data_IF_519524052445
#
_entry.id   IF_519524052445
#
_cell.length_a   1.000
_cell.length_b   1.000
_cell.length_c   1.000
_cell.angle_alpha   90.00
_cell.angle_beta   90.00
_cell.angle_gamma   90.00
#
_symmetry.space_group_name_H-M   'P 1'
#
loop_
_entity.id
_entity.type
_entity.pdbx_description
1 polymer ?
#
# COMPACT_ATOMS: atom_id res chain seq x y z
N UNK A 1 -1.08 15.56 10.74
CA UNK A 1 -0.75 15.82 9.52
C UNK A 1 -1.51 15.07 8.00
N UNK A 2 -1.39 15.50 6.65
CA UNK A 2 -1.70 14.35 6.12
C UNK A 2 -0.38 14.76 5.28
N UNK A 3 0.32 13.81 4.27
CA UNK A 3 1.81 13.67 3.57
C UNK A 3 1.48 12.97 2.51
N UNK A 4 2.01 13.57 1.23
CA UNK A 4 1.97 12.36 -0.33
C UNK A 4 3.19 11.99 0.15
N UNK A 5 3.43 10.93 -0.25
CA UNK A 5 5.09 10.31 -0.26
C UNK A 5 5.40 9.66 -1.74
N UNK A 6 5.85 10.24 -2.33
CA UNK A 6 6.45 9.20 -3.19
C UNK A 6 7.49 8.07 -3.35
N UNK A 7 7.57 7.12 -4.20
CA UNK A 7 8.35 5.84 -3.85
C UNK A 7 9.72 5.87 -3.05
N UNK A 8 10.40 7.43 -3.92
CA UNK A 8 11.94 7.88 -3.56
C UNK A 8 11.83 8.44 -2.10
N UNK A 9 10.98 8.77 -1.67
CA UNK A 9 10.80 9.34 -0.24
C UNK A 9 10.45 8.38 0.93
N UNK A 10 9.30 7.07 0.63
CA UNK A 10 9.59 6.15 1.16
C UNK A 10 10.61 5.23 1.04
N UNK A 11 11.59 5.27 0.05
CA UNK A 11 12.78 4.50 0.16
C UNK A 11 13.68 4.97 0.87
N UNK A 12 13.69 6.45 0.64
CA UNK A 12 14.88 7.13 1.72
C UNK A 12 14.65 6.93 3.02
N UNK A 13 13.41 7.33 3.45
CA UNK A 13 12.59 7.27 4.54
C UNK A 13 12.38 6.23 5.63
N UNK A 14 13.10 5.16 5.91
CA UNK A 14 12.86 3.80 6.18
C UNK A 14 12.04 3.90 7.51
N UNK A 15 12.59 5.09 8.13
CA UNK A 15 11.49 5.24 10.05
C UNK A 15 10.49 5.89 9.52
N UNK A 16 9.29 5.88 8.37
CA UNK A 16 8.85 6.99 8.19
C UNK A 16 7.79 5.93 8.74
N UNK A 17 6.63 6.30 10.14
CA UNK A 17 5.77 5.66 10.57
C UNK A 17 4.14 6.63 10.91
N UNK A 18 3.59 6.58 9.72
CA UNK A 18 2.93 7.35 10.16
C UNK A 18 1.65 6.38 10.63
N UNK A 19 0.53 6.94 11.64
CA UNK A 19 -0.46 6.25 12.42
C UNK A 19 -1.61 5.76 11.74
N UNK A 20 -2.34 6.26 10.44
CA UNK A 20 -2.63 5.64 9.21
C UNK A 20 -1.38 5.53 7.52
N UNK A 21 -1.61 4.94 7.10
CA UNK A 21 -0.97 4.55 5.96
C UNK A 21 -2.00 4.30 4.57
N UNK A 22 -2.02 4.78 3.84
CA UNK A 22 -2.98 4.22 2.75
C UNK A 22 -1.76 4.21 1.25
N UNK A 23 -2.58 2.69 0.68
CA UNK A 23 -2.12 2.59 -0.43
C UNK A 23 -2.89 2.53 -1.48
N UNK A 24 -3.05 3.58 -2.46
CA UNK A 24 -4.48 3.17 -3.50
C UNK A 24 -4.55 2.58 -4.49
N UNK A 25 -3.43 2.18 -5.09
CA UNK A 25 -3.56 1.71 -6.43
C UNK A 25 -1.87 1.65 -6.73
N UNK A 26 -1.23 0.37 -7.61
CA UNK A 26 -0.14 0.34 -8.05
C UNK A 26 -0.15 -0.18 -9.57
N UNK A 27 0.25 1.04 -10.41
CA UNK A 27 0.63 1.13 -11.90
C UNK A 27 1.93 0.79 -12.15
N UNK A 28 2.67 0.48 -13.31
CA UNK A 28 4.26 0.76 -13.91
C UNK A 28 4.48 2.52 -13.92
N UNK A 29 5.53 2.70 -12.63
CA UNK A 29 6.40 3.92 -12.34
C UNK A 29 7.43 3.94 -11.89
N UNK A 30 8.48 4.69 -12.85
CA UNK A 30 9.91 4.90 -11.50
C UNK A 30 10.41 3.70 -12.25
N UNK A 31 10.24 2.68 -12.94
CA UNK A 31 10.75 1.03 -13.18
C UNK A 31 12.65 1.00 -13.91
N UNK A 32 13.11 2.29 -14.27
CA UNK A 32 13.91 2.96 -14.37
C UNK A 32 15.15 2.94 -13.05
N UNK A 33 14.29 3.30 -11.97
CA UNK A 33 14.93 3.49 -10.51
C UNK A 33 15.04 2.36 -10.06
N UNK A 34 13.74 1.56 -10.40
CA UNK A 34 13.13 0.32 -9.36
C UNK A 34 13.28 -0.49 -9.79
N UNK A 35 13.69 -1.19 -10.70
CA UNK A 35 14.46 -1.75 -11.93
C UNK A 35 13.19 -2.96 -12.14
N UNK A 36 12.31 -3.18 -10.99
CA UNK A 36 10.85 -4.20 -11.25
C UNK A 36 9.88 -3.74 -10.80
N UNK A 37 8.67 -4.27 -10.73
CA UNK A 37 7.58 -3.91 -10.43
C UNK A 37 7.48 -4.27 -9.04
N UNK A 38 8.04 -5.46 -8.94
CA UNK A 38 7.65 -6.07 -7.48
C UNK A 38 8.20 -5.53 -6.50
N UNK A 39 9.90 -5.18 -7.13
CA UNK A 39 10.61 -4.09 -6.12
C UNK A 39 9.52 -2.76 -5.92
N UNK A 40 9.12 -2.04 -6.76
CA UNK A 40 8.99 -0.73 -6.51
C UNK A 40 7.19 -1.09 -5.79
N UNK A 41 6.41 -2.18 -5.60
CA UNK A 41 5.43 -2.24 -5.29
C UNK A 41 5.91 -2.61 -3.69
N UNK A 42 6.96 -3.41 -3.12
CA UNK A 42 7.35 -3.65 -2.21
C UNK A 42 8.01 -2.47 -1.40
N UNK A 43 8.65 -1.04 -2.38
CA UNK A 43 9.11 -0.20 -1.45
C UNK A 43 7.91 0.75 -1.08
N UNK A 44 6.44 0.54 -1.86
CA UNK A 44 5.63 1.22 -1.49
C UNK A 44 4.60 0.41 -0.25
N UNK A 45 4.86 -0.72 -0.06
CA UNK A 45 4.15 -1.27 0.73
C UNK A 45 4.55 -1.14 1.82
N UNK A 46 6.07 -0.37 2.42
CA UNK A 46 6.69 -0.34 3.83
C UNK A 46 5.79 0.41 4.64
N UNK A 47 5.17 1.69 3.82
CA UNK A 47 3.93 3.00 4.09
C UNK A 47 2.99 2.14 4.63
N UNK A 48 2.74 1.30 4.40
CA UNK A 48 1.46 0.56 4.91
C UNK A 48 1.99 -0.74 5.77
N UNK A 49 2.77 -1.05 5.60
CA UNK A 49 3.05 -2.18 7.16
C UNK A 49 3.55 -1.33 8.02
N UNK A 50 4.03 -0.54 7.67
CA UNK A 50 5.05 0.12 9.42
C UNK A 50 4.27 0.93 9.89
N UNK A 51 2.77 1.19 9.27
CA UNK A 51 1.62 2.28 10.10
C UNK A 51 0.66 1.51 11.17
N UNK A 52 0.28 2.07 12.14
CA UNK A 52 -0.92 1.39 13.02
C UNK A 52 -2.44 1.01 12.18
N UNK A 53 -2.56 1.95 11.28
CA UNK A 53 -3.85 0.96 10.54
C UNK A 53 -3.53 1.77 8.50
N UNK A 54 -2.91 0.09 8.54
CA UNK A 54 -3.41 -0.18 7.36
C UNK A 54 -4.63 -0.18 6.33
N UNK A 55 -4.46 0.86 5.04
CA UNK A 55 -5.20 1.19 4.41
C UNK A 55 -5.00 0.95 2.94
N UNK A 56 -5.49 -0.30 1.88
CA UNK A 56 -5.46 -0.76 0.88
C UNK A 56 -6.77 -0.51 -0.30
N UNK A 57 -6.47 -0.10 -1.46
CA UNK A 57 -6.55 0.05 -2.58
C UNK A 57 -6.60 -1.52 -3.09
N UNK A 58 -8.02 -2.79 -3.34
CA UNK A 58 -7.46 -3.72 -3.79
C UNK A 58 -8.50 -3.84 -5.55
N UNK A 59 -7.93 -2.75 -5.87
CA UNK A 59 -8.42 -2.78 -7.62
C UNK A 59 -7.87 -2.99 -8.36
N UNK A 60 -6.64 -3.65 -7.90
CA UNK A 60 -5.10 -3.79 -8.82
C UNK A 60 -4.74 -5.18 -7.96
N UNK A 61 -3.62 -5.93 -9.31
CA UNK A 61 -3.63 -7.36 -8.05
C UNK A 61 -2.25 -7.09 -7.57
N UNK A 62 -1.49 -6.04 -7.15
CA UNK A 62 -0.42 -5.34 -6.61
C UNK A 62 -0.69 -5.10 -5.16
N UNK A 63 -2.01 -4.35 -5.44
CA UNK A 63 -2.81 -3.60 -3.61
C UNK A 63 -3.24 -5.06 -3.26
N UNK A 64 -4.11 -5.96 -3.73
CA UNK A 64 -4.88 -7.29 -3.64
C UNK A 64 -4.21 -7.89 -2.73
N UNK A 65 -2.59 -8.18 -3.49
CA UNK A 65 -1.52 -9.48 -2.90
C UNK A 65 -0.67 -8.58 -1.36
N UNK A 66 -1.17 -7.35 -1.25
CA UNK A 66 -0.12 -6.86 -0.06
C UNK A 66 -1.26 -6.67 0.97
N UNK A 67 -1.99 -6.20 0.81
CA UNK A 67 -3.21 -6.47 1.92
C UNK A 67 -3.53 -7.96 2.39
N UNK A 68 -3.30 -8.92 1.47
CA UNK A 68 -3.49 -10.32 2.16
C UNK A 68 -2.03 -10.67 2.69
N UNK A 69 -0.67 -10.12 2.15
CA UNK A 69 0.04 -10.09 3.24
C UNK A 69 0.16 -9.62 4.61
N UNK A 70 -0.54 -8.33 4.41
CA UNK A 70 -0.38 -7.64 5.72
C UNK A 70 -1.18 -8.45 6.66
N UNK A 71 -2.43 -9.20 6.40
CA UNK A 71 -3.38 -9.57 7.29
C UNK A 71 -2.90 -10.77 7.53
N UNK A 72 -2.09 -11.85 6.86
CA UNK A 72 -1.55 -13.25 6.97
C UNK A 72 -0.19 -12.54 8.29
N UNK A 73 0.27 -11.42 8.32
CA UNK A 73 1.10 -11.06 9.46
C UNK A 73 0.34 -10.48 10.52
N UNK A 74 -0.73 -10.93 10.26
CA UNK A 74 -1.72 -9.90 11.58
C UNK A 74 -1.84 -8.61 11.87
N UNK A 75 -1.73 -8.36 10.81
CA UNK A 75 -2.02 -6.60 10.75
C UNK A 75 -3.35 -6.65 10.77
N UNK A 76 -3.92 -5.37 10.89
CA UNK A 76 -5.49 -4.55 10.84
C UNK A 76 -5.15 -4.08 9.42
N UNK A 77 -6.01 -4.51 8.12
CA UNK A 77 -5.98 -4.19 7.13
C UNK A 77 -7.56 -3.62 6.76
N UNK A 78 -7.69 -2.19 6.41
CA UNK A 78 -8.80 -1.41 5.82
C UNK A 78 -8.82 -1.68 4.39
N UNK A 79 -9.46 -2.61 3.49
CA UNK A 79 -9.58 -3.11 2.30
C UNK A 79 -10.71 -1.77 2.02
N UNK A 80 -9.99 -1.21 0.74
CA UNK A 80 -10.72 -0.18 -0.03
C UNK A 80 -11.18 -0.77 -1.34
N UNK A 81 -12.14 -0.32 -2.55
CA UNK A 81 -12.57 -0.70 -3.56
C UNK A 81 -13.31 0.12 -4.61
N UNK A 82 -12.99 0.76 -5.54
CA UNK A 82 -14.26 1.73 -6.55
C UNK A 82 -14.58 0.63 -7.18
N UNK A 83 -14.47 -0.82 -7.88
CA UNK A 83 -14.88 -1.31 -8.94
C UNK A 83 -15.55 -2.81 -8.47
N UNK A 84 -15.67 -3.37 -6.94
CA UNK A 84 -16.37 -4.07 -6.34
C UNK A 84 -16.89 -4.00 -5.09
N UNK A 85 -17.96 -4.40 -4.89
CA UNK A 85 -18.23 -4.46 -3.22
C UNK A 85 -17.22 -5.38 -2.68
N UNK A 86 -16.90 -5.26 -1.22
CA UNK A 86 -15.85 -5.97 -0.36
C UNK A 86 -17.30 -6.41 0.49
N UNK A 87 -16.72 -7.87 1.03
CA UNK A 87 -17.50 -8.23 2.17
C UNK A 87 -16.74 -7.75 3.21
N UNK A 88 -15.74 -7.06 3.60
CA UNK A 88 -14.84 -6.48 4.31
C UNK A 88 -14.59 -5.27 4.33
N UNK A 89 -14.52 -4.11 4.58
CA UNK A 89 -13.93 -2.69 4.07
C UNK A 89 -14.75 -1.83 3.42
N UNK A 90 -14.37 -0.81 2.90
CA UNK A 90 -15.41 0.14 1.94
C UNK A 90 -15.08 0.21 0.33
N UNK A 91 -16.53 0.09 0.20
CA UNK A 91 -16.92 -0.08 -1.44
C UNK A 91 -18.14 1.70 -1.62
N UNK A 92 -17.49 2.26 -2.41
CA UNK A 92 -18.20 3.91 -2.86
C UNK A 92 -17.31 3.93 -4.20
#
# INVERSE_FOLDING_TARGET
YVVECSSYQIDLAPSINPTAGILLNLTPDHLDRHGTMAHYASIKERLVAGSDTAIVGVDDSWGAQIADRLERAGRQVTRISKRLPLTDGYFA
#
